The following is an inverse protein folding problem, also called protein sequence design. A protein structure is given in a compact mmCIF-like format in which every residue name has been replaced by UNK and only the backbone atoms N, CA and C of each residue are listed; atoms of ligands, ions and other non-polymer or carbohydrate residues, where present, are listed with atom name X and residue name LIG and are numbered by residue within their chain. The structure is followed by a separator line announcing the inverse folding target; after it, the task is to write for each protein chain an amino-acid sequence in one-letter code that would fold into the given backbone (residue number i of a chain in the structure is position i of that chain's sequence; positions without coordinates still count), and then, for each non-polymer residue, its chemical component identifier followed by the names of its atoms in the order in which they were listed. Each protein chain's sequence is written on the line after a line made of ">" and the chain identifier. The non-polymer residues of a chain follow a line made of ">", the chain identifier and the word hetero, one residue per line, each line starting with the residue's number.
data_IF_155465325678
#
_entry.id   IF_155465325678
#
_cell.length_a   1.000
_cell.length_b   1.000
_cell.length_c   1.000
_cell.angle_alpha   90.00
_cell.angle_beta   90.00
_cell.angle_gamma   90.00
#
_symmetry.space_group_name_H-M   'P 1'
#
loop_
_entity.id
_entity.type
_entity.pdbx_description
1 polymer ?
#
# COMPACT_ATOMS: atom_id res chain seq x y z
N UNK A 1 -8.41 2.04 3.57
CA UNK A 1 -8.66 2.88 2.60
C UNK A 1 -9.95 3.25 2.83
N UNK A 2 -10.06 4.50 2.77
CA UNK A 2 -11.58 5.13 3.01
C UNK A 2 -12.01 5.90 1.92
N UNK A 3 -13.19 6.34 1.72
CA UNK A 3 -13.71 7.03 0.58
C UNK A 3 -15.09 7.99 1.32
N UNK A 4 -14.71 9.54 0.62
CA UNK A 4 -15.79 10.46 1.19
C UNK A 4 -16.66 10.91 0.08
N UNK A 5 -17.35 10.55 0.38
CA UNK A 5 -18.68 10.09 -0.80
C UNK A 5 -18.10 9.67 -2.12
N UNK A 6 -18.88 10.06 -3.17
CA UNK A 6 -17.65 9.43 -4.71
C UNK A 6 -17.07 10.46 -5.51
N UNK A 7 -16.41 11.55 -4.70
CA UNK A 7 -15.49 12.12 -4.78
C UNK A 7 -14.39 11.84 -4.52
N UNK A 8 -13.76 11.53 -2.85
CA UNK A 8 -12.59 11.17 -2.67
C UNK A 8 -11.71 9.72 -2.01
N UNK A 9 -11.13 8.98 -2.97
CA UNK A 9 -10.46 7.43 -2.53
C UNK A 9 -9.23 8.22 -1.50
N UNK A 10 -9.67 7.66 -0.62
CA UNK A 10 -8.60 7.74 0.32
C UNK A 10 -7.19 6.20 0.69
N UNK A 11 -6.38 6.15 0.40
CA UNK A 11 -5.16 5.11 0.28
C UNK A 11 -3.87 5.35 1.24
N UNK A 12 -4.30 4.96 2.51
CA UNK A 12 -2.94 4.90 3.44
C UNK A 12 -1.02 4.32 3.16
N UNK A 13 -1.44 2.85 2.61
CA UNK A 13 -0.82 2.15 1.53
C UNK A 13 0.15 2.75 0.44
N UNK A 14 0.91 2.50 0.28
CA UNK A 14 1.52 3.21 -0.77
C UNK A 14 0.97 1.99 -2.24
N UNK A 15 0.47 1.93 -3.26
CA UNK A 15 -0.11 1.31 -3.92
C UNK A 15 0.98 1.30 -5.40
N UNK A 16 2.05 2.44 -5.65
CA UNK A 16 2.89 3.13 -6.15
C UNK A 16 4.48 1.96 -5.74
N UNK A 17 4.64 1.55 -4.05
CA UNK A 17 5.67 0.77 -4.18
C UNK A 17 6.06 -0.44 -4.92
N UNK A 18 6.84 -0.32 -5.34
CA UNK A 18 7.81 -2.06 -6.06
C UNK A 18 8.77 -2.58 -4.73
N UNK A 19 8.89 -4.29 -4.71
CA UNK A 19 9.42 -4.31 -4.21
C UNK A 19 11.28 -3.83 -4.06
N UNK A 20 11.61 -3.18 -5.03
CA UNK A 20 12.23 -2.76 -5.64
C UNK A 20 12.37 -1.37 -4.83
N UNK A 21 11.50 -0.39 -4.64
CA UNK A 21 11.39 0.71 -4.17
C UNK A 21 11.10 0.37 -2.63
N UNK A 22 10.61 -0.61 -1.83
CA UNK A 22 10.53 -0.85 -0.66
C UNK A 22 12.30 -1.34 -0.32
N UNK A 23 12.81 -2.23 -0.96
CA UNK A 23 14.08 -2.44 -0.98
C UNK A 23 14.76 -1.81 -0.42
N UNK A 24 15.28 -0.55 -1.55
CA UNK A 24 15.99 0.60 -1.48
C UNK A 24 14.84 1.28 -0.14
N UNK A 25 14.30 1.70 0.06
CA UNK A 25 13.90 2.24 1.09
C UNK A 25 14.67 1.59 2.62
N UNK A 26 14.53 0.65 2.63
CA UNK A 26 14.97 -0.56 4.05
C UNK A 26 16.34 -0.07 4.07
N UNK A 27 17.02 -0.21 2.69
CA UNK A 27 18.61 -0.17 2.86
C UNK A 27 19.26 1.50 2.92
N UNK A 28 18.11 1.91 3.39
CA UNK A 28 18.54 3.15 3.26
C UNK A 28 18.04 3.91 4.91
N UNK A 29 17.50 3.11 5.07
CA UNK A 29 17.02 3.13 6.40
C UNK A 29 17.99 3.04 7.63
N UNK A 30 18.24 1.43 7.09
CA UNK A 30 19.46 1.27 7.66
C UNK A 30 21.11 1.71 7.34
N UNK A 31 21.47 2.47 6.37
CA UNK A 31 22.54 2.88 6.53
C UNK A 31 22.65 3.81 7.04
N UNK A 32 21.42 4.93 7.29
CA UNK A 32 21.66 6.21 8.50
C UNK A 32 21.20 5.60 9.93
N UNK A 33 21.51 4.41 10.13
CA UNK A 33 21.28 4.07 11.71
C UNK A 33 19.58 4.09 11.83
N UNK A 34 18.70 4.53 11.27
CA UNK A 34 16.86 4.47 11.89
C UNK A 34 16.64 3.48 11.59
N UNK A 35 17.25 2.39 11.49
CA UNK A 35 16.61 0.73 11.79
C UNK A 35 17.70 -0.32 12.54
N UNK A 36 17.57 -1.04 13.22
CA UNK A 36 18.68 -2.16 13.35
C UNK A 36 18.84 -3.16 12.06
N UNK A 37 19.61 -4.12 11.83
CA UNK A 37 20.37 -4.85 11.17
C UNK A 37 18.95 -6.56 10.93
N UNK A 38 18.72 -6.45 12.30
CA UNK A 38 17.74 -7.85 12.54
C UNK A 38 16.14 -7.45 11.81
N UNK A 39 16.15 -6.08 11.89
CA UNK A 39 14.90 -5.63 11.55
C UNK A 39 14.38 -5.28 10.06
N UNK A 40 15.87 -4.88 9.39
CA UNK A 40 16.15 -5.01 8.32
C UNK A 40 15.79 -6.33 7.38
N UNK A 41 16.38 -7.06 7.67
CA UNK A 41 17.00 -8.50 7.50
C UNK A 41 14.82 -9.21 7.46
N UNK A 42 14.51 -9.30 8.45
CA UNK A 42 12.89 -9.41 9.12
C UNK A 42 12.01 -8.91 7.79
N UNK A 43 12.26 -8.05 7.64
CA UNK A 43 11.43 -6.72 6.47
C UNK A 43 11.48 -7.23 5.00
N UNK A 44 12.86 -7.17 4.97
CA UNK A 44 13.53 -8.10 3.39
C UNK A 44 12.89 -9.26 3.25
N UNK A 45 13.10 -10.22 4.27
CA UNK A 45 12.30 -11.98 4.03
C UNK A 45 10.73 -11.40 3.77
N UNK A 46 10.26 -10.41 4.42
CA UNK A 46 8.67 -10.47 4.56
C UNK A 46 8.23 -9.98 3.07
N UNK A 47 9.10 -9.03 2.76
CA UNK A 47 8.89 -8.31 1.94
C UNK A 47 8.88 -9.45 0.33
N UNK A 48 10.19 -10.11 0.46
CA UNK A 48 10.06 -11.04 -1.45
C UNK A 48 9.31 -12.65 -0.78
N UNK A 49 8.33 -12.91 0.25
CA UNK A 49 7.49 -13.56 0.51
C UNK A 49 6.22 -13.27 0.47
N UNK A 50 5.94 -11.42 0.14
CA UNK A 50 4.72 -10.92 0.21
C UNK A 50 4.40 -11.20 -1.33
N UNK A 51 3.57 -11.24 -2.12
CA UNK A 51 3.15 -10.81 -3.49
C UNK A 51 2.69 -9.45 -3.00
N UNK A 52 2.66 -8.22 -3.84
CA UNK A 52 1.77 -7.11 -3.17
C UNK A 52 0.34 -6.83 -4.25
N UNK A 53 -0.43 -6.91 -3.35
CA UNK A 53 -1.71 -7.42 -4.37
C UNK A 53 -2.62 -6.49 -4.98
N UNK A 54 -1.81 -5.70 -6.15
CA UNK A 54 -1.99 -5.32 -6.98
C UNK A 54 -3.18 -5.10 -7.39
N UNK A 55 -3.65 -6.20 -7.72
CA UNK A 55 -4.70 -6.70 -8.99
C UNK A 55 -6.05 -6.22 -8.09
N UNK A 56 -5.94 -6.10 -6.77
CA UNK A 56 -6.98 -5.74 -5.69
C UNK A 56 -7.08 -4.27 -6.18
N UNK A 57 -6.13 -2.79 -5.92
CA UNK A 57 -5.78 -1.98 -5.87
C UNK A 57 -6.21 -1.39 -7.32
N UNK A 58 -5.83 -2.39 -7.98
CA UNK A 58 -5.97 -1.86 -9.51
C UNK A 58 -7.52 -1.93 -9.78
N UNK A 59 -8.52 -3.03 -9.50
CA UNK A 59 -9.42 -3.18 -9.25
C UNK A 59 -10.20 -2.14 -8.66
N UNK A 60 -9.81 -1.90 -7.35
CA UNK A 60 -10.41 -0.69 -6.42
C UNK A 60 -10.82 0.69 -7.14
N UNK A 61 -9.47 1.32 -7.58
CA UNK A 61 -9.21 2.61 -8.35
C UNK A 61 -9.85 2.33 -9.46
N UNK A 62 -9.94 1.48 -10.54
CA UNK A 62 -10.64 1.38 -11.79
C UNK A 62 -12.20 1.23 -11.19
N UNK A 63 -12.72 0.91 -10.05
CA UNK A 63 -14.17 0.88 -10.03
C UNK A 63 -14.29 2.54 -9.51
N UNK A 64 -13.52 3.11 -8.32
CA UNK A 64 -13.90 4.15 -7.88
C UNK A 64 -13.76 5.63 -8.86
N UNK A 65 -12.63 5.21 -9.70
CA UNK A 65 -12.93 6.22 -11.61
C UNK A 65 -13.83 5.95 -12.26
N UNK A 66 -14.46 5.12 -12.05
CA UNK A 66 -15.93 4.61 -13.04
C UNK A 66 -16.87 5.04 -11.92
N UNK A 67 -16.74 5.11 -10.74
CA UNK A 67 -18.50 5.50 -10.12
C UNK A 67 -19.04 4.17 -9.66
N UNK A 68 -18.22 2.73 -9.62
CA UNK A 68 -18.59 1.85 -9.82
C UNK A 68 -18.79 1.02 -8.13
N UNK A 69 -18.32 2.18 -7.36
CA UNK A 69 -18.38 1.56 -5.70
C UNK A 69 -19.64 1.59 -5.12
N UNK A 70 -20.18 0.45 -4.81
CA UNK A 70 -21.23 0.68 -4.53
C UNK A 70 -21.64 1.26 -2.97
N UNK A 71 -21.78 2.27 -2.83
CA UNK A 71 -21.81 2.98 -1.03
C UNK A 71 -23.04 2.00 -0.31
N UNK A 72 -22.39 1.90 0.56
CA UNK A 72 -23.34 1.26 1.84
C UNK A 72 -23.93 2.26 2.21
N UNK A 73 -24.60 3.03 2.35
CA UNK A 73 -25.52 4.60 3.19
C UNK A 73 -25.60 3.41 4.27
N UNK A 74 -25.01 3.18 5.10
CA UNK A 74 -24.98 3.38 6.67
C UNK A 74 -25.85 4.84 6.53
N UNK A 75 -26.94 4.82 7.21
CA UNK A 75 -28.15 6.09 7.73
C UNK A 75 -27.74 5.56 9.00
N UNK A 76 -26.71 7.09 9.47
CA UNK A 76 -26.27 7.48 10.65
C UNK A 76 -27.46 8.82 11.23
#
# INVERSE_FOLDING_TARGET
>A
MFTMGDHILGIQGHPEYTKDIVSNLIDRLLSNGSIQSEFAEAAKSKLYKAEPDRKCLEKICKKFLKREMEFINSNI
#
